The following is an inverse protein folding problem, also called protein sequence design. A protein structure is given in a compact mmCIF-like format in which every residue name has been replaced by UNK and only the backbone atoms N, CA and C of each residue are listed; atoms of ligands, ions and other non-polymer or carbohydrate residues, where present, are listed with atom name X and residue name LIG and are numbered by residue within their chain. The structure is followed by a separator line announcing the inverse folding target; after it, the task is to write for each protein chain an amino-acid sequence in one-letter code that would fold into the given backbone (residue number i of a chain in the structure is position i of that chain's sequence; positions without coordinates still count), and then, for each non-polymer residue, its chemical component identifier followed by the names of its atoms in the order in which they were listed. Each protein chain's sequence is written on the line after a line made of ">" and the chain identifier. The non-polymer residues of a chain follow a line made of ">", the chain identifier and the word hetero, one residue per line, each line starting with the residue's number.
data_IF_838481510970
#
_entry.id   IF_838481510970
#
_cell.length_a   1.000
_cell.length_b   1.000
_cell.length_c   1.000
_cell.angle_alpha   90.00
_cell.angle_beta   90.00
_cell.angle_gamma   90.00
#
_symmetry.space_group_name_H-M   'P 1'
#
loop_
_entity.id
_entity.type
_entity.pdbx_description
1 polymer ?
#
# COMPACT_ATOMS: atom_id res chain seq x y z
N UNK A 1 15.52 19.25 12.97
CA UNK A 1 16.18 17.94 12.03
C UNK A 1 14.97 16.37 12.96
N UNK A 2 14.48 15.45 11.66
CA UNK A 2 14.00 14.36 12.38
C UNK A 2 15.24 13.76 12.52
N UNK A 3 14.83 12.98 13.62
CA UNK A 3 15.98 11.75 14.20
C UNK A 3 15.33 10.56 13.30
N UNK A 4 16.10 9.88 12.27
CA UNK A 4 15.46 9.11 11.44
C UNK A 4 15.69 7.44 12.34
N UNK A 5 16.60 7.42 13.20
CA UNK A 5 17.07 6.24 13.76
C UNK A 5 15.87 6.16 15.03
N UNK A 6 15.16 7.29 15.11
CA UNK A 6 13.73 6.77 16.34
C UNK A 6 12.18 7.38 15.34
N UNK A 7 12.59 6.80 13.94
CA UNK A 7 11.35 7.14 12.90
C UNK A 7 11.01 5.93 12.02
N UNK A 8 10.03 5.91 12.17
CA UNK A 8 9.76 4.39 11.01
C UNK A 8 9.38 5.63 9.89
N UNK A 9 9.59 5.15 8.32
CA UNK A 9 9.03 5.48 7.46
C UNK A 9 7.88 4.76 6.80
N UNK A 10 6.34 5.43 6.33
CA UNK A 10 5.61 4.63 6.00
C UNK A 10 5.64 4.98 4.45
N UNK A 11 5.73 3.73 3.76
CA UNK A 11 5.07 3.91 2.47
C UNK A 11 3.81 3.58 1.71
N UNK A 12 3.04 4.14 1.68
CA UNK A 12 1.71 3.55 1.07
C UNK A 12 0.99 3.96 -0.07
N UNK A 13 1.05 2.21 -0.43
CA UNK A 13 0.01 1.72 -1.88
C UNK A 13 1.15 2.16 -3.00
N UNK A 14 2.14 2.03 -3.10
CA UNK A 14 3.04 2.28 -4.23
C UNK A 14 2.85 0.74 -5.20
N UNK A 15 1.94 0.71 -5.87
CA UNK A 15 1.24 -0.91 -6.23
C UNK A 15 1.36 -0.45 -7.81
N UNK A 16 1.26 -1.21 -8.39
CA UNK A 16 1.43 -1.16 -10.00
C UNK A 16 0.03 -0.76 -10.58
N UNK A 17 -0.90 -0.95 -10.03
CA UNK A 17 -2.44 -0.85 -10.34
C UNK A 17 -2.70 0.57 -10.16
N UNK A 18 -2.13 1.45 -9.30
CA UNK A 18 -1.93 2.89 -8.90
C UNK A 18 -1.02 3.46 -9.42
N UNK A 19 -0.39 2.96 -10.33
CA UNK A 19 1.10 4.01 -11.29
C UNK A 19 0.51 3.77 -12.83
N UNK A 20 0.99 4.80 -13.46
CA UNK A 20 0.34 5.09 -14.62
C UNK A 20 0.46 3.59 -15.21
N UNK A 21 -0.65 3.06 -16.34
CA UNK A 21 -0.74 1.85 -16.79
C UNK A 21 -1.24 0.95 -15.53
N UNK A 22 -1.58 1.59 -14.61
CA UNK A 22 -2.59 0.73 -13.86
C UNK A 22 -3.65 0.20 -14.12
N UNK A 23 -4.30 -0.47 -13.12
CA UNK A 23 -6.62 0.03 -13.47
C UNK A 23 -6.76 0.51 -12.91
N UNK A 24 -6.29 1.31 -11.83
CA UNK A 24 -6.60 2.38 -10.83
C UNK A 24 -5.22 3.61 -10.66
N UNK A 25 -4.95 3.95 -12.20
CA UNK A 25 -3.58 4.83 -12.35
C UNK A 25 -4.04 6.26 -11.66
N UNK A 26 -3.03 6.54 -10.44
CA UNK A 26 -2.58 7.94 -10.28
C UNK A 26 -1.80 8.83 -11.47
N UNK A 27 -2.54 9.77 -12.15
CA UNK A 27 -1.50 10.39 -12.74
C UNK A 27 0.04 11.39 -12.26
N UNK A 28 0.83 10.67 -13.30
CA UNK A 28 2.32 10.91 -12.82
C UNK A 28 2.43 10.14 -11.80
N UNK A 29 2.02 8.96 -10.90
CA UNK A 29 2.15 8.61 -9.61
C UNK A 29 3.52 7.94 -9.48
N UNK A 30 4.15 7.42 -10.65
CA UNK A 30 5.16 7.30 -10.83
C UNK A 30 6.72 8.22 -10.37
N UNK A 31 6.14 9.32 -10.02
CA UNK A 31 7.34 9.89 -9.59
C UNK A 31 7.33 9.87 -8.42
N UNK A 32 6.99 9.14 -7.46
CA UNK A 32 7.05 9.24 -5.82
C UNK A 32 8.15 8.14 -5.91
N UNK A 33 8.25 7.44 -6.59
CA UNK A 33 8.99 6.24 -6.15
C UNK A 33 11.05 6.53 -6.20
N UNK A 34 11.39 7.42 -7.15
CA UNK A 34 12.36 8.16 -6.51
C UNK A 34 12.94 8.68 -5.45
N UNK A 35 11.84 9.98 -5.05
CA UNK A 35 12.23 10.33 -3.89
C UNK A 35 11.87 9.30 -2.56
N UNK A 36 10.93 8.18 -2.55
CA UNK A 36 10.73 7.16 -1.38
C UNK A 36 12.09 6.50 -1.57
N UNK A 37 12.60 5.82 -2.78
CA UNK A 37 13.83 5.36 -2.47
C UNK A 37 15.25 6.05 -1.74
N UNK A 38 14.98 6.93 -2.11
CA UNK A 38 16.05 7.93 -1.84
C UNK A 38 16.01 7.58 0.40
N UNK A 39 14.50 8.28 0.61
CA UNK A 39 14.34 8.34 1.77
C UNK A 39 14.24 7.06 2.32
N UNK A 40 14.25 5.86 1.91
CA UNK A 40 14.19 4.20 2.89
C UNK A 40 15.23 4.49 2.77
N UNK A 41 16.37 4.57 2.40
CA UNK A 41 17.87 4.47 2.16
C UNK A 41 18.72 5.58 3.58
N UNK A 42 17.88 6.38 4.76
CA UNK A 42 18.59 7.12 5.07
C UNK A 42 18.36 6.69 6.71
N UNK A 43 18.49 5.49 7.03
CA UNK A 43 18.36 5.10 7.93
C UNK A 43 17.40 5.17 9.05
N UNK A 44 16.51 5.04 8.62
CA UNK A 44 14.88 4.92 9.50
C UNK A 44 14.92 3.81 10.51
N UNK A 45 15.06 3.70 12.04
CA UNK A 45 14.52 2.86 12.26
C UNK A 45 13.76 1.47 11.90
N UNK A 46 12.39 1.91 11.85
CA UNK A 46 11.59 0.48 10.54
C UNK A 46 11.23 1.44 8.97
N UNK A 47 11.43 0.71 8.11
CA UNK A 47 10.56 0.90 7.11
C UNK A 47 9.73 -0.21 6.52
N UNK A 48 8.13 0.69 6.43
CA UNK A 48 7.05 -0.42 6.63
C UNK A 48 6.28 0.32 5.16
N UNK A 49 6.03 -0.71 4.21
CA UNK A 49 5.34 0.01 3.33
C UNK A 49 3.91 -1.34 3.42
N UNK A 50 2.88 -0.26 2.87
CA UNK A 50 1.53 -1.39 2.98
C UNK A 50 0.86 -1.37 1.54
N UNK A 51 -0.14 -2.37 1.14
CA UNK A 51 -0.86 -2.75 0.08
C UNK A 51 -2.21 -2.86 0.16
N UNK A 52 -2.59 -2.73 -0.89
CA UNK A 52 -4.19 -2.98 -0.59
C UNK A 52 -4.35 -4.61 -1.22
N UNK A 53 -4.54 -5.09 -0.80
CA UNK A 53 -4.91 -6.82 -1.20
C UNK A 53 -6.02 -7.36 -0.89
N UNK A 54 -6.43 -7.14 -2.54
CA UNK A 54 -7.79 -7.47 -2.06
C UNK A 54 -8.38 -9.21 -2.37
N UNK A 55 -9.57 -9.39 -2.25
CA UNK A 55 -9.89 -11.18 -2.90
C UNK A 55 -10.72 -10.93 -3.99
N UNK A 56 -10.51 -11.46 -5.20
CA UNK A 56 -11.16 -10.94 -6.78
C UNK A 56 -12.54 -10.81 -6.75
N UNK A 57 -13.41 -10.70 -5.29
CA UNK A 57 -14.81 -10.25 -5.21
C UNK A 57 -14.85 -9.23 -4.45
N UNK A 58 -13.98 -8.49 -4.07
CA UNK A 58 -13.98 -7.19 -3.03
C UNK A 58 -14.83 -6.36 -3.44
N UNK A 59 -15.40 -5.90 -2.12
CA UNK A 59 -16.63 -4.68 -2.43
C UNK A 59 -16.69 -3.59 -2.79
N UNK A 60 -15.64 -2.98 -3.44
CA UNK A 60 -15.18 -1.97 -4.09
C UNK A 60 -15.23 -1.98 -5.15
N UNK A 61 -15.80 -3.21 -5.84
CA UNK A 61 -15.27 -3.13 -7.26
C UNK A 61 -16.35 -2.80 -7.81
N UNK A 62 -16.63 -2.59 -9.09
CA UNK A 62 -17.68 -2.55 -10.26
C UNK A 62 -18.34 -3.61 -10.46
N UNK A 63 -18.04 -4.71 -10.27
CA UNK A 63 -18.46 -5.93 -10.64
C UNK A 63 -19.25 -6.39 -9.19
N UNK A 64 -19.01 -6.06 -8.26
CA UNK A 64 -19.54 -6.12 -6.96
C UNK A 64 -20.61 -4.52 -6.82
N UNK A 65 -20.87 -3.97 -7.71
CA UNK A 65 -21.27 -2.76 -7.24
C UNK A 65 -20.83 -1.35 -6.78
N UNK A 66 -19.50 -1.91 -6.91
CA UNK A 66 -18.59 -0.72 -6.15
C UNK A 66 -18.55 0.35 -6.61
N UNK A 67 -17.51 1.74 -6.30
CA UNK A 67 -16.96 2.71 -7.08
C UNK A 67 -15.52 2.37 -7.82
N UNK A 68 -14.83 1.38 -7.53
CA UNK A 68 -13.45 1.36 -8.32
C UNK A 68 -13.56 0.51 -9.46
N UNK A 69 -13.08 0.32 -10.54
CA UNK A 69 -12.21 -0.85 -10.98
C UNK A 69 -11.96 -2.02 -10.26
N UNK A 70 -11.91 -3.31 -10.88
CA UNK A 70 -10.82 -4.39 -10.28
C UNK A 70 -9.16 -3.75 -9.90
N UNK A 71 -8.70 -3.79 -9.31
CA UNK A 71 -7.39 -3.21 -8.84
C UNK A 71 -6.78 -3.92 -7.55
N UNK A 72 -5.90 -4.02 -7.63
CA UNK A 72 -5.02 -5.09 -6.29
C UNK A 72 -5.26 -6.18 -6.00
N UNK A 73 -5.70 -6.72 -6.74
CA UNK A 73 -6.13 -8.15 -6.52
C UNK A 73 -5.44 -9.26 -5.56
N UNK A 74 -5.07 -9.65 -4.47
CA UNK A 74 -4.08 -10.43 -3.85
C UNK A 74 -3.31 -11.19 -3.85
N UNK A 75 -1.95 -11.20 -4.63
CA UNK A 75 -1.02 -11.89 -5.47
C UNK A 75 -0.63 -11.46 -6.61
N UNK A 76 -1.98 -10.57 -6.97
CA UNK A 76 -1.09 -10.27 -9.03
C UNK A 76 -0.61 -9.38 -9.34
N UNK A 77 -0.29 -9.43 -10.75
CA UNK A 77 0.85 -8.36 -10.79
C UNK A 77 0.42 -6.88 -10.61
N UNK A 78 -1.19 -6.41 -10.43
CA UNK A 78 -1.62 -4.93 -10.08
C UNK A 78 -1.32 -4.36 -8.35
N UNK A 79 -1.36 -5.86 -7.80
CA UNK A 79 -0.90 -5.93 -6.33
C UNK A 79 0.35 -5.92 -6.58
N UNK A 80 1.64 -5.74 -6.88
CA UNK A 80 3.05 -6.12 -6.43
C UNK A 80 3.32 -4.36 -6.56
N UNK A 81 4.61 -4.50 -5.62
CA UNK A 81 5.05 -3.04 -5.98
C UNK A 81 5.94 -2.84 -7.85
N UNK A 82 6.35 -1.49 -7.98
CA UNK A 82 6.81 -1.92 -9.11
C UNK A 82 8.42 -2.17 -8.98
N UNK A 83 8.50 -2.64 -9.91
CA UNK A 83 10.24 -2.82 -9.83
C UNK A 83 11.43 -1.99 -9.74
N UNK A 84 11.50 -0.48 -9.63
CA UNK A 84 11.72 0.60 -9.60
C UNK A 84 11.85 1.26 -8.12
N UNK A 85 10.97 0.34 -7.17
CA UNK A 85 11.24 0.59 -5.89
C UNK A 85 11.99 -0.33 -4.92
N UNK A 86 12.32 0.08 -4.43
CA UNK A 86 13.81 -0.46 -3.32
C UNK A 86 12.85 -1.27 -2.17
N UNK A 87 12.67 -2.47 -2.47
CA UNK A 87 12.43 -3.47 -1.19
C UNK A 87 13.69 -3.55 -0.49
N UNK A 88 15.02 -3.26 -0.42
CA UNK A 88 15.72 -3.99 0.32
C UNK A 88 15.61 -3.08 1.86
N UNK A 89 15.40 -2.04 1.62
CA UNK A 89 15.33 -1.02 3.55
C UNK A 89 13.98 -1.79 3.75
N UNK A 90 13.07 -2.19 3.09
CA UNK A 90 11.27 -2.48 3.76
C UNK A 90 11.70 -3.47 4.79
N UNK A 91 11.47 -3.41 6.14
CA UNK A 91 11.32 -4.24 7.19
C UNK A 91 9.99 -5.09 7.00
N UNK A 92 8.79 -4.72 6.73
CA UNK A 92 7.87 -5.03 7.29
C UNK A 92 6.68 -4.77 6.02
N UNK A 93 5.84 -5.46 5.44
CA UNK A 93 4.81 -5.15 4.71
C UNK A 93 3.29 -5.74 5.55
N UNK A 94 2.67 -5.09 5.31
CA UNK A 94 1.04 -4.70 6.00
C UNK A 94 0.00 -5.01 4.42
N UNK A 95 -0.90 -5.43 4.61
CA UNK A 95 -1.86 -5.68 3.55
C UNK A 95 -2.88 -5.47 4.20
N UNK A 96 -3.70 -4.52 3.21
CA UNK A 96 -5.24 -4.04 3.80
C UNK A 96 -6.24 -4.76 3.08
N UNK A 97 -7.46 -3.72 2.75
CA UNK A 97 -8.54 -4.34 2.26
C UNK A 97 -8.97 -5.82 1.98
N UNK A 98 -8.34 -6.54 2.44
CA UNK A 98 -8.70 -7.90 2.64
C UNK A 98 -10.02 -8.42 2.89
N UNK A 99 -10.56 -7.93 3.68
CA UNK A 99 -11.93 -8.79 4.02
C UNK A 99 -12.82 -8.19 2.33
N UNK A 100 -13.72 -9.17 1.83
CA UNK A 100 -14.64 -9.13 1.09
C UNK A 100 -15.47 -7.90 1.17
N UNK A 101 -16.51 -7.48 2.26
CA UNK A 101 -17.16 -7.04 2.71
C UNK A 101 -16.82 -5.60 3.18
N UNK A 102 -15.30 -5.32 3.26
CA UNK A 102 -14.90 -3.98 3.92
C UNK A 102 -13.80 -3.60 2.90
N UNK A 103 -13.84 -1.98 2.98
CA UNK A 103 -12.93 -1.34 1.98
C UNK A 103 -11.75 -0.85 3.56
N UNK A 104 -10.65 -0.34 2.76
CA UNK A 104 -9.75 0.33 3.98
C UNK A 104 -9.16 1.39 3.59
N UNK A 105 -9.02 2.68 3.07
CA UNK A 105 -8.58 3.70 2.77
C UNK A 105 -7.38 3.77 4.18
N UNK A 106 -7.32 3.54 5.25
CA UNK A 106 -6.56 3.89 5.86
C UNK A 106 -5.11 2.76 5.63
N UNK A 107 -3.64 3.10 6.49
CA UNK A 107 -3.01 2.05 6.59
C UNK A 107 -3.33 1.20 7.66
N UNK A 108 -3.74 1.84 9.32
CA UNK A 108 -4.44 1.10 10.00
C UNK A 108 -5.32 0.15 10.51
N UNK A 109 -6.53 0.53 9.59
CA UNK A 109 -8.21 -0.37 10.13
C UNK A 109 -8.33 -0.07 8.56
N UNK A 110 -9.66 -0.82 8.67
CA UNK A 110 -10.23 -0.94 7.63
C UNK A 110 -11.60 0.11 7.61
N UNK A 111 -12.42 0.45 6.50
CA UNK A 111 -13.54 1.80 6.99
C UNK A 111 -14.57 1.41 7.64
N UNK A 112 -14.29 0.08 8.46
CA UNK A 112 -15.68 -0.11 9.50
C UNK A 112 -15.05 0.35 10.95
N UNK A 113 -13.69 0.70 10.94
CA UNK A 113 -12.99 0.86 12.12
C UNK A 113 -12.84 -0.21 12.95
N UNK A 114 -13.07 -1.43 12.57
CA UNK A 114 -13.43 -2.75 13.51
C UNK A 114 -12.08 -3.28 13.60
N UNK A 115 -11.62 -3.44 11.77
CA UNK A 115 -10.59 -4.63 11.61
C UNK A 115 -9.15 -3.76 11.69
N UNK A 116 -8.05 -4.09 12.52
CA UNK A 116 -6.78 -3.52 12.18
C UNK A 116 -6.00 -4.14 11.45
N UNK A 117 -4.88 -3.65 10.58
CA UNK A 117 -4.16 -4.18 9.90
C UNK A 117 -2.88 -4.57 10.55
N UNK A 118 -2.68 -3.89 11.83
CA UNK A 118 -1.35 -4.48 12.35
C UNK A 118 -0.13 -3.67 12.48
N UNK A 119 -0.62 -2.74 11.66
CA UNK A 119 0.45 -1.15 11.77
C UNK A 119 0.77 -0.48 13.19
N UNK A 120 -0.34 -0.60 13.50
CA UNK A 120 -0.61 0.17 15.42
C UNK A 120 0.04 -0.75 16.18
N UNK A 121 0.34 -2.08 16.26
CA UNK A 121 1.57 -2.83 17.07
C UNK A 121 2.60 -2.57 16.33
N UNK A 122 3.23 -2.70 14.99
CA UNK A 122 4.75 -2.56 14.67
C UNK A 122 5.34 -1.12 15.00
N UNK A 123 4.36 -0.18 15.28
CA UNK A 123 4.52 1.26 16.03
C UNK A 123 4.73 1.15 17.39
#
# INVERSE_FOLDING_TARGET
>A
MPDFQQSALIIVDVQNDFLPGGALAVPDGNEVIAPVNILSGMGFAAVIATQDWHPADHCSFTTQDGPWPVHCIAASTGADFPSALHLRPVSHIIHKGMAQDRDSYSAFFDNDHETSTGLDHLL
#
